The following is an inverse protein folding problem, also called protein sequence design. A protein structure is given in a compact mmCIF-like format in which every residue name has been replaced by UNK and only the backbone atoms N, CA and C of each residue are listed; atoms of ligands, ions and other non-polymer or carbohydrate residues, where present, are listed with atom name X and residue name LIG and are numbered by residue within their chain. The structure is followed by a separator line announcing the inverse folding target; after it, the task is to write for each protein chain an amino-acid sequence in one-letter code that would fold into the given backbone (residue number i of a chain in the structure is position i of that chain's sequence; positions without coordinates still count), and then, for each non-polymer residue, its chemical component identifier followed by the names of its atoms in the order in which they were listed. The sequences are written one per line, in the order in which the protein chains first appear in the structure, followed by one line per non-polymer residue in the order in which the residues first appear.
data_IF_639331951439
#
_entry.id   IF_639331951439
#
_cell.length_a   1.000
_cell.length_b   1.000
_cell.length_c   1.000
_cell.angle_alpha   90.00
_cell.angle_beta   90.00
_cell.angle_gamma   90.00
#
_symmetry.space_group_name_H-M   'P 1'
#
loop_
_entity.id
_entity.type
_entity.pdbx_description
1 polymer ?
#
# COMPACT_ATOMS: atom_id res chain seq x y z
N UNK A 1 -25.09 -34.39 -50.14
CA UNK A 1 -25.05 -33.79 -48.42
C UNK A 1 -25.76 -32.66 -48.95
N UNK A 2 -27.00 -32.27 -48.15
CA UNK A 2 -28.07 -31.48 -47.96
C UNK A 2 -27.29 -30.17 -47.47
N UNK A 3 -27.86 -28.88 -48.19
CA UNK A 3 -27.33 -27.90 -47.18
C UNK A 3 -28.11 -27.18 -46.21
N UNK A 4 -28.45 -27.88 -45.34
CA UNK A 4 -28.62 -27.91 -43.72
C UNK A 4 -27.70 -28.44 -42.87
N UNK A 5 -27.03 -29.51 -43.60
CA UNK A 5 -26.21 -30.20 -42.66
C UNK A 5 -24.98 -29.31 -42.44
N UNK A 6 -24.29 -29.08 -43.90
CA UNK A 6 -23.46 -27.74 -44.13
C UNK A 6 -23.91 -26.58 -43.05
N UNK A 7 -24.47 -26.45 -43.37
CA UNK A 7 -25.17 -24.92 -42.48
C UNK A 7 -24.90 -25.16 -40.72
N UNK A 8 -25.26 -26.62 -40.41
CA UNK A 8 -24.74 -27.03 -38.92
C UNK A 8 -23.89 -27.39 -38.84
N UNK A 9 -22.85 -27.41 -39.17
CA UNK A 9 -21.36 -27.77 -39.22
C UNK A 9 -20.60 -26.45 -39.21
N UNK A 10 -20.97 -25.27 -39.91
CA UNK A 10 -20.38 -24.32 -39.85
C UNK A 10 -20.54 -23.50 -39.02
N UNK A 11 -22.01 -23.68 -38.52
CA UNK A 11 -22.60 -22.84 -36.91
C UNK A 11 -21.54 -23.33 -35.58
N UNK A 12 -21.45 -24.97 -35.51
CA UNK A 12 -20.86 -25.85 -34.54
C UNK A 12 -18.99 -25.04 -34.59
N UNK A 13 -18.84 -25.60 -35.65
CA UNK A 13 -17.19 -25.25 -36.37
C UNK A 13 -16.95 -23.82 -35.55
N UNK A 14 -17.75 -22.11 -35.64
CA UNK A 14 -17.69 -21.01 -35.42
C UNK A 14 -17.87 -20.65 -34.08
N UNK A 15 -18.36 -21.68 -32.83
CA UNK A 15 -18.91 -21.20 -31.90
C UNK A 15 -17.71 -22.46 -31.28
N UNK A 16 -17.08 -23.37 -31.66
CA UNK A 16 -15.91 -24.23 -31.13
C UNK A 16 -14.85 -23.43 -31.03
N UNK A 17 -14.93 -22.43 -32.20
CA UNK A 17 -13.39 -21.57 -32.51
C UNK A 17 -13.27 -20.79 -31.62
N UNK A 18 -15.17 -19.70 -31.84
CA UNK A 18 -14.88 -18.89 -30.31
C UNK A 18 -14.71 -18.89 -28.88
N UNK A 19 -14.92 -20.55 -28.81
CA UNK A 19 -14.74 -21.13 -27.23
C UNK A 19 -13.19 -20.95 -26.88
N UNK A 20 -12.62 -21.97 -27.97
CA UNK A 20 -10.94 -22.02 -27.99
C UNK A 20 -10.60 -20.71 -28.23
N UNK A 21 -10.48 -19.34 -28.46
CA UNK A 21 -10.28 -17.94 -28.38
C UNK A 21 -10.47 -17.61 -27.39
N UNK A 22 -11.60 -17.82 -26.26
CA UNK A 22 -11.86 -17.10 -25.35
C UNK A 22 -10.67 -17.79 -24.41
N UNK A 23 -10.71 -19.23 -24.42
CA UNK A 23 -9.95 -19.63 -23.38
C UNK A 23 -8.64 -19.95 -23.61
N UNK A 24 -7.68 -19.25 -24.57
CA UNK A 24 -6.42 -19.38 -25.38
C UNK A 24 -6.05 -17.98 -24.59
N UNK A 25 -6.84 -16.96 -25.02
CA UNK A 25 -6.71 -15.41 -24.26
C UNK A 25 -6.70 -15.29 -23.01
N UNK A 26 -7.49 -15.79 -22.17
CA UNK A 26 -7.72 -16.03 -20.47
C UNK A 26 -6.33 -16.79 -20.33
N UNK A 27 -5.94 -17.80 -20.92
CA UNK A 27 -4.51 -18.31 -21.02
C UNK A 27 -3.30 -17.63 -21.39
N UNK A 28 -3.20 -16.65 -22.49
CA UNK A 28 -2.10 -15.69 -22.73
C UNK A 28 -2.13 -14.31 -22.28
N UNK A 29 -3.00 -14.13 -21.42
CA UNK A 29 -2.62 -12.86 -20.60
C UNK A 29 -1.74 -12.80 -19.54
N UNK A 30 -0.37 -12.69 -19.86
CA UNK A 30 0.49 -12.84 -18.82
C UNK A 30 0.23 -12.02 -17.59
N UNK A 31 -0.21 -12.70 -16.44
CA UNK A 31 -0.66 -12.30 -15.15
C UNK A 31 0.51 -10.73 -14.69
N UNK A 32 -0.37 -10.24 -14.32
CA UNK A 32 0.82 -8.93 -13.86
C UNK A 32 1.50 -9.79 -12.58
N UNK A 33 3.26 -9.48 -13.05
CA UNK A 33 3.80 -9.73 -12.27
C UNK A 33 3.89 -9.00 -10.76
N UNK A 34 3.26 -9.25 -9.62
CA UNK A 34 3.11 -8.53 -8.13
C UNK A 34 4.38 -8.51 -7.53
N UNK A 35 5.14 -7.47 -8.06
CA UNK A 35 5.94 -7.32 -7.16
C UNK A 35 5.99 -7.51 -6.18
N UNK A 36 6.11 -8.07 -5.03
CA UNK A 36 5.70 -8.12 -3.37
C UNK A 36 7.00 -6.90 -2.75
N UNK A 37 5.96 -5.92 -2.88
CA UNK A 37 7.03 -4.76 -2.79
C UNK A 37 6.99 -5.01 -1.18
N UNK A 38 8.45 -5.13 -0.77
CA UNK A 38 9.27 -4.95 0.78
C UNK A 38 9.53 -3.66 0.80
N UNK A 39 8.62 -3.33 2.16
CA UNK A 39 8.46 -2.25 2.75
C UNK A 39 10.07 -1.89 3.30
N UNK A 40 10.98 -0.70 3.39
CA UNK A 40 11.76 -0.92 4.44
C UNK A 40 11.55 -0.71 5.60
N UNK A 41 12.09 -1.54 6.83
CA UNK A 41 11.51 -1.21 8.13
C UNK A 41 11.93 0.18 8.42
N UNK A 42 10.80 0.48 9.43
CA UNK A 42 10.52 1.77 9.83
C UNK A 42 11.41 2.19 10.80
N UNK A 43 12.60 3.43 11.10
CA UNK A 43 13.12 3.54 11.78
C UNK A 43 13.29 3.36 13.25
N UNK A 44 14.19 2.82 14.00
CA UNK A 44 13.68 2.21 15.88
C UNK A 44 13.02 3.21 16.36
N UNK A 45 12.71 4.44 16.24
CA UNK A 45 12.39 5.42 16.78
C UNK A 45 11.90 6.66 16.00
N UNK A 46 11.32 6.18 14.90
CA UNK A 46 10.99 7.25 13.58
C UNK A 46 9.78 6.65 12.95
N UNK A 47 9.57 6.81 12.10
CA UNK A 47 8.15 7.21 11.32
C UNK A 47 9.12 6.12 9.89
N UNK A 48 7.94 5.33 8.76
CA UNK A 48 7.93 5.08 7.97
C UNK A 48 6.72 5.63 7.01
N UNK A 49 7.04 6.47 6.00
CA UNK A 49 5.43 7.59 5.69
C UNK A 49 5.31 6.51 4.26
N UNK A 50 4.32 6.04 4.42
CA UNK A 50 4.25 5.17 3.00
C UNK A 50 3.07 5.77 2.05
N UNK A 51 3.03 6.74 0.84
CA UNK A 51 2.35 7.69 -0.10
C UNK A 51 2.08 6.49 -1.42
N UNK A 52 0.23 5.98 -1.26
CA UNK A 52 -0.26 5.45 -2.34
C UNK A 52 -0.78 6.88 -3.15
N UNK A 53 -0.02 6.59 -4.09
CA UNK A 53 -0.40 8.22 -5.23
C UNK A 53 -0.65 7.38 -6.54
N UNK A 54 -1.40 8.25 -7.52
CA UNK A 54 -2.23 7.75 -9.14
C UNK A 54 -0.83 8.34 -9.44
N UNK A 55 -0.56 7.72 -10.50
CA UNK A 55 0.33 8.85 -11.64
C UNK A 55 -0.34 9.62 -12.30
N UNK A 56 -0.13 10.88 -12.25
CA UNK A 56 -0.66 11.77 -13.19
C UNK A 56 -1.57 12.58 -12.09
N UNK A 57 -1.67 12.29 -10.94
CA UNK A 57 -2.98 12.94 -10.00
C UNK A 57 -2.29 14.37 -9.61
N UNK A 58 -2.72 15.63 -9.71
CA UNK A 58 -2.06 16.86 -9.16
C UNK A 58 -1.81 17.00 -8.05
N UNK A 59 -3.29 15.72 -7.05
CA UNK A 59 -2.85 16.27 -5.74
C UNK A 59 -2.18 14.89 -4.67
N UNK A 60 -1.93 13.99 -5.91
CA UNK A 60 -0.80 12.72 -5.48
C UNK A 60 0.63 13.75 -5.75
N UNK A 61 0.90 14.93 -6.59
CA UNK A 61 2.09 15.63 -6.86
C UNK A 61 2.50 16.77 -5.70
N UNK A 62 1.31 17.09 -5.33
CA UNK A 62 1.67 18.07 -3.98
C UNK A 62 1.97 17.50 -2.40
N UNK A 63 0.98 16.66 -2.49
CA UNK A 63 1.65 15.52 -1.53
C UNK A 63 2.66 15.08 -1.54
N UNK A 64 3.47 14.76 -2.20
CA UNK A 64 4.58 14.41 -2.49
C UNK A 64 5.84 15.27 -2.31
N UNK A 65 5.31 16.31 -2.77
CA UNK A 65 6.54 17.43 -2.67
C UNK A 65 6.27 18.09 -0.90
N UNK A 66 5.31 17.92 -0.44
CA UNK A 66 5.19 18.12 0.80
C UNK A 66 5.86 16.82 1.77
N UNK A 67 5.75 15.45 1.19
CA UNK A 67 6.29 14.56 2.64
C UNK A 67 7.81 14.56 2.01
N UNK A 68 8.64 15.08 1.11
CA UNK A 68 10.25 15.48 0.64
C UNK A 68 10.59 16.78 1.37
N UNK A 69 9.86 17.50 1.69
CA UNK A 69 10.07 18.81 2.44
C UNK A 69 9.84 18.54 4.31
N UNK A 70 9.20 17.13 4.27
CA UNK A 70 8.89 16.59 5.55
C UNK A 70 9.62 15.72 6.20
N UNK A 71 10.47 14.76 5.03
CA UNK A 71 11.05 14.07 5.27
C UNK A 71 12.82 14.83 5.56
N UNK A 72 13.05 15.72 4.65
CA UNK A 72 14.36 16.76 4.84
C UNK A 72 13.99 17.44 5.83
N UNK A 73 13.25 17.96 6.46
CA UNK A 73 13.06 18.21 7.93
C UNK A 73 13.36 17.32 9.32
N UNK A 74 12.83 16.10 9.14
CA UNK A 74 13.08 14.62 9.77
C UNK A 74 14.37 14.28 9.89
N UNK A 75 14.91 14.40 8.91
CA UNK A 75 15.97 13.81 8.38
C UNK A 75 15.88 12.14 8.66
N UNK A 76 16.85 11.48 9.39
CA UNK A 76 16.52 9.78 9.12
C UNK A 76 15.77 8.89 10.12
N UNK A 77 14.51 10.29 11.16
CA UNK A 77 13.61 9.68 11.55
C UNK A 77 12.33 9.42 11.05
N UNK A 78 12.29 10.27 10.01
CA UNK A 78 11.27 9.96 8.81
C UNK A 78 11.99 9.50 7.47
N UNK A 79 11.58 8.17 7.07
CA UNK A 79 11.53 7.82 5.48
C UNK A 79 10.22 7.45 4.71
N UNK A 80 10.34 8.53 3.75
CA UNK A 80 8.81 8.28 2.85
C UNK A 80 8.96 7.25 1.82
N UNK A 81 8.63 6.25 1.54
CA UNK A 81 7.98 5.23 0.78
C UNK A 81 7.09 6.11 -0.49
N UNK A 82 6.92 5.86 -1.70
CA UNK A 82 5.87 6.10 -2.71
C UNK A 82 5.57 4.63 -3.06
N UNK A 83 4.14 4.53 -3.70
CA UNK A 83 4.02 3.41 -3.87
C UNK A 83 3.19 3.82 -4.81
N UNK A 84 2.63 3.26 -6.26
CA UNK A 84 1.66 3.33 -7.61
C UNK A 84 0.51 2.38 -7.08
N UNK A 85 -0.50 3.05 -6.81
CA UNK A 85 -1.76 2.28 -6.19
C UNK A 85 -2.13 1.46 -7.40
N UNK A 86 -2.09 1.54 -8.44
CA UNK A 86 -2.35 0.97 -9.64
C UNK A 86 -1.65 -0.33 -9.14
N UNK A 87 0.01 -0.28 -9.54
CA UNK A 87 0.94 -1.34 -9.49
C UNK A 87 0.85 -2.02 -8.16
N UNK A 88 0.39 -1.32 -7.56
CA UNK A 88 0.82 -2.08 -5.36
C UNK A 88 -0.65 -2.46 -4.91
N UNK A 89 -1.99 -2.94 -5.61
CA UNK A 89 -2.55 -3.19 -5.22
C UNK A 89 -2.92 -4.04 -3.86
N UNK A 90 -1.81 -5.41 -3.36
CA UNK A 90 -2.00 -6.12 -2.58
C UNK A 90 -1.15 -5.40 -1.24
N UNK A 91 -0.60 -4.68 -1.43
CA UNK A 91 0.30 -3.42 -0.48
C UNK A 91 -1.26 -2.44 -0.15
N UNK A 92 -1.46 -2.24 -0.89
CA UNK A 92 -2.59 -0.73 -0.64
C UNK A 92 -4.19 -1.92 0.16
N UNK A 93 -4.21 -2.82 -0.23
CA UNK A 93 -5.24 -3.84 0.30
C UNK A 93 -4.37 -4.11 1.93
N UNK A 94 -3.68 -4.51 1.89
CA UNK A 94 -2.48 -4.69 3.45
C UNK A 94 -3.17 -3.68 4.67
N UNK A 95 -2.62 -2.17 3.72
CA UNK A 95 -2.76 -0.65 4.73
C UNK A 95 -4.18 -0.51 4.80
N UNK A 96 -5.15 -0.82 4.40
CA UNK A 96 -6.42 -0.52 3.91
C UNK A 96 -6.86 0.63 3.40
N UNK A 97 -6.30 0.73 2.52
CA UNK A 97 -6.31 1.97 1.24
C UNK A 97 -7.32 1.48 0.43
N UNK A 98 -8.20 2.26 -0.27
CA UNK A 98 -8.91 2.20 -0.83
C UNK A 98 -9.21 2.68 -2.18
N UNK A 99 -8.72 4.12 -2.21
CA UNK A 99 -8.35 5.27 -3.33
C UNK A 99 -7.01 5.90 -2.74
N UNK A 100 -6.65 6.15 -3.96
CA UNK A 100 -5.29 7.21 -3.78
C UNK A 100 -5.91 9.09 -4.01
N UNK A 101 -4.91 9.92 -3.86
CA UNK A 101 -4.11 9.47 -2.69
C UNK A 101 -4.30 9.07 -1.26
N UNK A 102 -3.83 8.37 -0.79
CA UNK A 102 -3.36 8.08 0.71
C UNK A 102 -2.65 7.79 1.23
N UNK A 103 -2.08 8.55 2.43
CA UNK A 103 -1.42 8.51 3.16
C UNK A 103 -1.38 7.21 4.30
N UNK A 104 0.14 6.65 5.38
CA UNK A 104 -0.20 5.82 5.94
C UNK A 104 1.34 5.66 6.44
N UNK A 105 1.20 6.05 7.82
CA UNK A 105 2.25 5.92 8.92
C UNK A 105 2.53 5.11 9.77
N UNK A 106 3.70 4.24 9.69
CA UNK A 106 3.97 2.96 9.97
C UNK A 106 5.43 3.28 10.87
N UNK A 107 5.40 3.01 12.12
CA UNK A 107 6.38 2.95 13.38
C UNK A 107 6.26 1.44 13.96
N UNK A 108 7.44 0.58 14.11
CA UNK A 108 7.81 -0.76 14.62
C UNK A 108 6.89 -2.31 14.28
N UNK A 109 6.55 -1.31 12.88
CA UNK A 109 6.14 -2.60 11.71
C UNK A 109 4.06 -2.44 12.32
N UNK A 110 3.87 -1.35 12.92
CA UNK A 110 2.50 -1.02 12.88
C UNK A 110 1.83 -0.04 12.36
N UNK A 111 0.90 0.06 11.63
CA UNK A 111 -0.24 1.48 11.26
C UNK A 111 0.06 2.38 12.38
N UNK A 112 0.22 3.54 12.94
CA UNK A 112 0.08 4.54 13.76
C UNK A 112 -0.82 5.73 13.49
N UNK A 113 -1.06 5.98 12.05
CA UNK A 113 -1.82 7.09 11.48
C UNK A 113 -2.00 7.02 10.54
N UNK A 114 -3.26 6.97 9.44
CA UNK A 114 -3.39 7.03 8.28
C UNK A 114 -4.46 8.46 7.65
N UNK A 115 -3.94 8.37 6.51
CA UNK A 115 -5.25 9.75 6.18
C UNK A 115 -5.06 9.62 4.86
N UNK A 116 -6.69 10.22 4.03
CA UNK A 116 -7.06 10.17 2.52
C UNK A 116 -7.23 11.95 2.24
N UNK A 117 -6.55 11.78 0.85
CA UNK A 117 -6.33 13.50 0.38
C UNK A 117 -5.40 14.73 0.43
N UNK A 118 -5.31 15.66 0.84
CA UNK A 118 -4.14 16.72 0.38
C UNK A 118 -4.28 17.47 1.75
N UNK A 119 -3.33 16.94 2.59
CA UNK A 119 -2.85 17.93 3.70
C UNK A 119 -1.57 19.01 3.69
N UNK A 120 -2.03 20.04 4.06
CA UNK A 120 -1.21 20.98 4.01
C UNK A 120 0.36 20.47 4.96
N UNK A 121 1.24 21.32 4.71
CA UNK A 121 2.93 21.36 4.93
C UNK A 121 2.84 21.13 6.56
N UNK A 122 2.32 22.48 7.33
CA UNK A 122 2.12 22.42 8.88
C UNK A 122 1.08 20.96 9.74
N UNK A 123 0.24 20.95 8.73
CA UNK A 123 -0.30 20.08 9.21
C UNK A 123 0.28 18.54 9.15
N UNK A 124 1.00 18.19 8.29
CA UNK A 124 1.86 17.01 8.11
C UNK A 124 3.09 16.80 9.60
N UNK A 125 3.32 18.23 9.36
CA UNK A 125 4.74 18.61 10.26
C UNK A 125 3.92 18.03 12.02
N UNK A 126 2.83 18.67 11.87
CA UNK A 126 2.23 18.36 13.67
C UNK A 126 2.24 17.25 13.42
N UNK A 127 1.57 16.66 13.09
CA UNK A 127 0.78 15.21 13.14
C UNK A 127 2.34 14.28 13.37
N UNK A 128 3.40 14.28 12.38
CA UNK A 128 4.75 13.75 12.79
C UNK A 128 5.33 14.37 13.90
N UNK A 129 5.01 15.32 14.66
CA UNK A 129 6.01 15.68 15.76
C UNK A 129 4.71 15.28 16.95
N UNK A 130 3.76 14.76 16.60
CA UNK A 130 2.52 14.49 18.14
C UNK A 130 3.28 12.64 17.99
N UNK A 131 3.46 11.96 17.09
CA UNK A 131 3.66 11.11 17.07
C UNK A 131 5.09 10.51 17.33
N UNK A 132 5.94 11.35 16.86
CA UNK A 132 7.48 11.49 17.59
C UNK A 132 7.13 11.28 18.54
N UNK A 133 6.59 12.45 19.34
CA UNK A 133 7.07 12.63 20.59
C UNK A 133 6.61 11.42 21.73
N UNK A 134 5.37 11.12 20.75
CA UNK A 134 4.52 9.70 21.72
C UNK A 134 5.45 8.29 21.56
N UNK A 135 6.21 8.55 20.76
CA UNK A 135 7.24 6.92 20.75
C UNK A 135 8.52 7.52 21.88
N UNK A 136 9.11 8.78 21.81
CA UNK A 136 10.19 9.20 22.64
C UNK A 136 9.26 9.09 24.31
N UNK A 137 8.02 9.11 24.63
CA UNK A 137 7.69 8.87 25.72
C UNK A 137 7.47 7.20 26.06
N UNK A 138 7.38 6.79 25.35
CA UNK A 138 7.46 5.47 24.90
C UNK A 138 8.66 4.48 25.63
N UNK A 139 9.27 4.96 25.04
CA UNK A 139 10.89 4.80 25.10
C UNK A 139 11.59 4.70 26.81
N UNK A 140 11.20 6.18 27.03
CA UNK A 140 11.53 6.47 28.36
C UNK A 140 11.18 5.47 29.55
N UNK A 141 9.91 5.18 29.38
CA UNK A 141 8.84 4.70 30.26
C UNK A 141 8.98 3.21 30.37
N UNK A 142 9.24 2.89 29.37
CA UNK A 142 10.01 1.33 28.76
C UNK A 142 11.02 0.31 30.00
N UNK A 143 10.70 0.33 30.95
CA UNK A 143 11.41 -0.78 31.68
C UNK A 143 11.74 -2.23 31.20
N UNK A 144 12.56 -2.89 31.07
CA UNK A 144 12.59 -4.26 30.51
C UNK A 144 11.78 -5.23 31.57
N UNK A 145 11.15 -6.15 31.30
CA UNK A 145 10.33 -6.81 32.28
C UNK A 145 11.30 -7.47 33.19
N UNK A 146 11.47 -7.60 34.88
CA UNK A 146 12.24 -7.92 35.41
C UNK A 146 11.91 -9.56 35.29
N UNK A 147 13.29 -10.21 35.28
CA UNK A 147 13.22 -11.42 35.24
C UNK A 147 12.43 -12.39 36.37
N UNK A 148 11.09 -12.43 35.98
CA UNK A 148 10.79 -13.88 37.56
C UNK A 148 9.10 -13.00 38.10
N UNK A 149 8.82 -11.60 37.14
CA UNK A 149 7.84 -11.03 37.65
C UNK A 149 6.68 -11.47 36.62
N UNK A 150 5.81 -12.31 37.36
CA UNK A 150 4.49 -12.61 36.04
C UNK A 150 3.65 -11.50 35.80
N UNK A 151 3.18 -11.03 34.82
CA UNK A 151 2.32 -10.03 33.84
C UNK A 151 1.33 -9.98 34.83
N UNK A 152 1.13 -8.68 34.93
CA UNK A 152 0.09 -8.02 36.12
C UNK A 152 -1.01 -7.86 34.78
N UNK A 153 -2.17 -8.92 34.83
CA UNK A 153 -3.65 -9.88 34.36
C UNK A 153 -3.56 -11.14 34.10
N UNK A 154 -2.21 -11.68 34.36
CA UNK A 154 -3.11 -13.50 34.15
C UNK A 154 -4.14 -13.88 35.31
N UNK A 155 -5.16 -14.55 34.45
CA UNK A 155 -6.34 -14.90 35.63
C UNK A 155 -5.88 -16.26 36.30
#
# INVERSE_FOLDING_TARGET
MTNERRAKIIKWGFFLFLTISVIAGVWFYPKPKIEEVVLPPSPENGLLIVLHHQPADKTSEQLSGILDKVQKKYGKLVIVKRLDFGKNPQTAKAHGVTKAPHVVMISREKKVFDFQGLWTQPQMEQKVDEILRGLKRMTKDWRPPVPGMKPAGSP
#
